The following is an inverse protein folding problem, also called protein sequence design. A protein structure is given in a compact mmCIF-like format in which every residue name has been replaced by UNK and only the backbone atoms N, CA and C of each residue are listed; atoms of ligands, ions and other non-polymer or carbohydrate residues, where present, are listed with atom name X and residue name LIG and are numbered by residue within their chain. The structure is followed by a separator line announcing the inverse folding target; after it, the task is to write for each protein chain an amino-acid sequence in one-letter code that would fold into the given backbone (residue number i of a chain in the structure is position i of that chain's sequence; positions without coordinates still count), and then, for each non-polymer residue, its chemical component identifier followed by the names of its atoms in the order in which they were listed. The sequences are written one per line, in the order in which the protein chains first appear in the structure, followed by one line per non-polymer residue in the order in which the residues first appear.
data_IF_155153700003
#
_entry.id   IF_155153700003
#
_cell.length_a   1.000
_cell.length_b   1.000
_cell.length_c   1.000
_cell.angle_alpha   90.00
_cell.angle_beta   90.00
_cell.angle_gamma   90.00
#
_symmetry.space_group_name_H-M   'P 1'
#
loop_
_entity.id
_entity.type
_entity.pdbx_description
1 polymer ?
#
# COMPACT_ATOMS: atom_id res chain seq x y z
N UNK A 1 33.04 -32.07 35.67
CA UNK A 1 33.50 -30.50 36.50
C UNK A 1 34.90 -30.60 35.69
N UNK A 2 35.23 -29.34 35.17
CA UNK A 2 36.21 -28.46 35.67
C UNK A 2 36.00 -27.47 34.59
N UNK A 3 36.49 -26.24 34.80
CA UNK A 3 35.89 -24.56 34.27
C UNK A 3 37.40 -23.77 33.96
N UNK A 4 37.02 -22.61 33.23
CA UNK A 4 37.95 -21.43 32.98
C UNK A 4 39.10 -21.04 32.81
N UNK A 5 40.07 -20.22 32.10
CA UNK A 5 39.67 -18.94 31.71
C UNK A 5 40.67 -18.42 30.72
N UNK A 6 40.44 -17.22 30.11
CA UNK A 6 40.79 -16.48 29.05
C UNK A 6 42.31 -16.04 29.46
N UNK A 7 43.30 -15.48 28.76
CA UNK A 7 43.83 -14.14 28.23
C UNK A 7 44.47 -13.03 27.06
N UNK A 8 44.45 -12.41 27.10
CA UNK A 8 44.66 -11.18 25.68
C UNK A 8 45.35 -10.54 26.34
N UNK A 9 46.53 -10.11 25.12
CA UNK A 9 46.98 -9.09 25.20
C UNK A 9 47.69 -8.27 23.56
N UNK A 10 48.19 -6.82 23.49
CA UNK A 10 48.38 -6.41 22.28
C UNK A 10 49.92 -5.77 22.66
N UNK A 11 50.17 -5.47 21.23
CA UNK A 11 51.69 -4.79 21.10
C UNK A 11 51.37 -3.75 20.01
N UNK A 12 51.95 -2.71 20.04
CA UNK A 12 52.31 -1.75 19.32
C UNK A 12 53.43 -1.44 17.98
N UNK A 13 53.74 -0.43 16.98
CA UNK A 13 54.74 0.76 17.03
C UNK A 13 54.31 0.71 15.89
N UNK A 14 54.68 1.83 15.11
CA UNK A 14 54.70 3.28 14.71
C UNK A 14 55.54 4.20 13.76
N UNK A 15 54.94 5.20 13.63
CA UNK A 15 56.35 6.46 12.54
C UNK A 15 56.33 6.30 11.84
N UNK A 16 56.86 6.86 10.32
CA UNK A 16 56.38 8.91 10.31
C UNK A 16 57.03 8.49 9.08
N UNK A 17 56.78 9.99 8.41
CA UNK A 17 57.21 10.96 7.29
C UNK A 17 58.14 10.65 6.18
N UNK A 18 57.81 11.03 4.64
CA UNK A 18 58.06 12.05 3.62
C UNK A 18 59.49 12.75 3.21
N UNK A 19 59.59 13.13 2.20
CA UNK A 19 59.96 13.89 1.48
C UNK A 19 61.69 13.41 0.60
N UNK A 20 61.21 13.21 -0.84
CA UNK A 20 62.45 13.99 -1.30
C UNK A 20 61.61 14.58 -3.04
N UNK A 21 62.51 15.83 -3.23
CA UNK A 21 62.04 16.39 -4.28
C UNK A 21 62.51 16.77 -5.76
N UNK A 22 61.79 17.25 -6.74
CA UNK A 22 61.93 17.61 -8.44
C UNK A 22 62.59 17.13 -9.41
N UNK A 23 62.13 16.68 -10.20
CA UNK A 23 62.25 18.01 -11.76
C UNK A 23 61.44 18.18 -12.86
N UNK A 24 61.06 19.17 -12.56
CA UNK A 24 59.91 19.78 -13.66
C UNK A 24 60.06 19.79 -15.02
N UNK A 25 59.79 19.78 -15.94
CA UNK A 25 58.98 20.90 -16.06
C UNK A 25 57.79 20.96 -17.55
N UNK A 26 56.77 20.79 -17.26
CA UNK A 26 55.89 21.96 -18.20
C UNK A 26 55.23 21.89 -19.86
N UNK A 27 53.71 21.51 -19.99
CA UNK A 27 53.53 22.53 -20.77
C UNK A 27 51.48 22.16 -20.71
N UNK A 28 50.96 23.35 -19.28
CA UNK A 28 49.49 24.39 -19.92
C UNK A 28 48.63 24.07 -20.51
N UNK A 29 47.48 23.98 -20.14
CA UNK A 29 46.66 24.49 -19.07
C UNK A 29 44.88 24.28 -19.03
N UNK A 30 44.62 24.62 -18.05
CA UNK A 30 42.82 24.64 -17.64
C UNK A 30 41.80 24.06 -18.52
N UNK A 31 40.62 23.61 -18.29
CA UNK A 31 40.08 24.33 -16.75
C UNK A 31 39.33 23.15 -16.37
N UNK A 32 38.96 23.20 -14.90
CA UNK A 32 38.01 22.57 -14.24
C UNK A 32 37.02 22.68 -13.88
N UNK A 33 36.07 21.77 -13.38
CA UNK A 33 34.63 21.83 -12.73
C UNK A 33 33.52 22.57 -13.08
N UNK A 34 32.61 22.13 -13.84
CA UNK A 34 31.27 22.64 -13.20
C UNK A 34 30.62 21.19 -12.59
N UNK A 35 30.30 20.84 -11.64
CA UNK A 35 29.57 19.85 -11.24
C UNK A 35 27.82 20.63 -11.54
N UNK A 36 27.07 19.68 -12.35
CA UNK A 36 25.65 20.52 -11.89
C UNK A 36 25.20 19.99 -10.92
N UNK A 37 25.55 21.13 -9.69
CA UNK A 37 24.15 21.47 -8.82
C UNK A 37 23.13 21.16 -9.38
N UNK A 38 22.27 20.09 -9.26
CA UNK A 38 21.11 20.04 -8.98
C UNK A 38 20.38 21.06 -8.01
N UNK A 39 19.85 22.34 -8.73
CA UNK A 39 19.29 23.36 -8.11
C UNK A 39 17.76 21.81 -7.85
N UNK A 40 17.74 22.11 -6.36
CA UNK A 40 16.63 22.09 -5.93
C UNK A 40 15.36 23.14 -6.09
N UNK A 41 14.24 22.60 -7.41
CA UNK A 41 13.04 23.37 -6.92
C UNK A 41 12.18 22.47 -8.16
N UNK A 42 12.24 21.56 -7.92
CA UNK A 42 10.37 20.51 -8.29
C UNK A 42 10.49 19.82 -7.29
N UNK A 43 9.07 19.54 -6.52
CA UNK A 43 8.93 18.77 -5.55
C UNK A 43 8.92 17.49 -6.06
N UNK A 44 9.50 16.25 -5.54
CA UNK A 44 9.87 14.94 -5.58
C UNK A 44 8.68 14.49 -6.18
N UNK A 45 8.94 13.71 -8.17
CA UNK A 45 7.46 12.97 -8.16
C UNK A 45 8.07 11.99 -7.33
N UNK A 46 7.04 11.54 -6.71
CA UNK A 46 6.40 10.34 -6.37
C UNK A 46 6.81 9.39 -6.74
N UNK A 47 7.44 8.53 -6.39
CA UNK A 47 8.48 7.34 -7.97
C UNK A 47 7.49 6.14 -7.92
N UNK A 48 6.98 6.05 -8.94
CA UNK A 48 5.64 5.28 -9.99
C UNK A 48 6.63 3.99 -9.85
N UNK A 49 6.42 2.75 -9.58
CA UNK A 49 6.61 2.02 -10.13
C UNK A 49 5.85 1.08 -11.21
N UNK A 50 6.54 0.81 -12.31
CA UNK A 50 5.32 0.29 -13.23
C UNK A 50 6.24 -0.97 -13.43
N UNK A 51 5.38 -1.69 -13.79
CA UNK A 51 4.97 -3.29 -14.29
C UNK A 51 4.71 -3.68 -15.77
N UNK A 52 5.31 -4.55 -16.42
CA UNK A 52 4.67 -4.89 -17.73
C UNK A 52 4.56 -6.40 -18.12
N UNK A 53 4.14 -7.44 -18.33
CA UNK A 53 4.29 -8.46 -18.72
C UNK A 53 2.67 -9.43 -19.24
N UNK A 54 2.63 -10.46 -18.82
CA UNK A 54 0.75 -11.20 -19.24
C UNK A 54 0.74 -11.62 -17.45
N UNK A 55 -0.71 -12.32 -18.04
CA UNK A 55 -1.29 -12.80 -17.30
C UNK A 55 -1.55 -14.10 -18.05
N UNK A 56 -1.10 -15.73 -17.83
CA UNK A 56 -1.08 -16.68 -17.89
C UNK A 56 -0.33 -17.01 -19.63
N UNK A 57 0.60 -16.03 -19.50
CA UNK A 57 1.66 -16.20 -20.87
C UNK A 57 0.94 -15.76 -22.41
N UNK A 58 -0.28 -15.22 -21.63
CA UNK A 58 -1.06 -14.96 -23.07
C UNK A 58 -2.29 -13.37 -23.13
N UNK A 59 -2.33 -12.96 -21.98
CA UNK A 59 -2.92 -11.72 -21.97
C UNK A 59 -2.31 -10.82 -21.18
N UNK A 60 -1.63 -9.49 -21.93
CA UNK A 60 -1.00 -8.39 -21.79
C UNK A 60 -1.75 -7.47 -21.01
N UNK A 61 -1.04 -7.24 -20.00
CA UNK A 61 -1.32 -5.92 -18.50
C UNK A 61 0.24 -5.12 -18.62
N UNK A 62 -0.35 -4.22 -17.92
CA UNK A 62 0.57 -2.76 -17.80
C UNK A 62 -0.04 -2.53 -15.99
N UNK A 63 0.67 -2.49 -15.13
CA UNK A 63 0.55 -1.95 -13.56
C UNK A 63 1.67 -1.08 -13.54
N UNK A 64 0.56 0.06 -12.61
CA UNK A 64 1.76 1.10 -12.25
C UNK A 64 1.39 1.72 -11.23
N UNK A 65 1.71 1.55 -10.01
CA UNK A 65 1.29 1.97 -8.49
C UNK A 65 2.29 2.96 -7.78
N UNK A 66 1.80 3.69 -6.67
CA UNK A 66 2.98 4.55 -5.54
C UNK A 66 2.42 3.49 -4.43
N UNK A 67 3.36 4.19 -3.69
CA UNK A 67 3.19 3.42 -2.56
C UNK A 67 2.66 4.55 -1.49
N UNK A 68 2.09 4.11 -0.01
CA UNK A 68 1.94 5.07 1.27
C UNK A 68 2.14 3.98 2.40
N UNK A 69 3.40 4.37 2.99
CA UNK A 69 3.63 3.06 4.18
C UNK A 69 3.43 1.45 3.14
N UNK A 70 2.29 0.86 4.19
CA UNK A 70 2.04 -0.29 3.27
C UNK A 70 1.42 -0.63 2.16
N UNK A 71 0.37 0.81 2.21
CA UNK A 71 -0.57 0.39 1.15
C UNK A 71 -0.17 0.95 -0.25
N UNK A 72 -0.48 -0.33 -1.02
CA UNK A 72 -0.21 0.19 -2.86
C UNK A 72 -1.34 0.97 -2.99
N UNK A 73 -1.22 1.72 -4.43
CA UNK A 73 -2.31 2.52 -4.64
C UNK A 73 -2.09 2.96 -6.01
N UNK A 74 -2.89 2.01 -6.81
CA UNK A 74 -2.58 2.20 -8.42
C UNK A 74 -4.02 1.72 -9.44
N UNK A 75 -3.48 1.14 -10.38
CA UNK A 75 -3.77 0.77 -11.66
C UNK A 75 -3.91 -0.44 -12.42
N UNK A 76 -4.41 -1.33 -12.57
CA UNK A 76 -3.96 -2.37 -13.76
C UNK A 76 -4.40 -1.94 -15.01
N UNK A 77 -3.75 -1.90 -15.87
CA UNK A 77 -4.56 -2.22 -17.81
C UNK A 77 -4.82 -2.92 -18.20
N UNK A 78 -5.51 -3.75 -18.85
CA UNK A 78 -5.90 -4.90 -19.87
C UNK A 78 -5.00 -4.69 -21.38
N UNK A 79 -4.21 -4.67 -21.55
CA UNK A 79 -3.90 -4.32 -23.16
C UNK A 79 -4.44 -5.00 -24.00
N UNK A 80 -5.01 -6.01 -24.22
CA UNK A 80 -5.46 -6.33 -25.07
C UNK A 80 -7.14 -5.93 -25.20
N UNK A 81 -7.63 -5.25 -24.74
CA UNK A 81 -9.04 -4.79 -25.13
C UNK A 81 -9.24 -3.03 -25.56
N UNK A 82 -10.03 -3.19 -26.42
CA UNK A 82 -10.11 -2.35 -27.10
C UNK A 82 -9.71 -0.58 -26.70
N UNK A 83 -10.57 -0.12 -25.52
CA UNK A 83 -10.36 0.73 -24.72
C UNK A 83 -9.14 1.21 -23.98
N UNK A 84 -8.35 -0.02 -23.23
CA UNK A 84 -7.55 0.14 -22.36
C UNK A 84 -7.93 0.62 -21.15
N UNK A 85 -8.95 0.97 -20.58
CA UNK A 85 -9.39 0.90 -19.77
C UNK A 85 -8.35 1.11 -18.45
N UNK A 86 -7.93 1.97 -17.54
CA UNK A 86 -7.11 1.53 -16.33
C UNK A 86 -8.14 1.47 -15.21
N UNK A 87 -7.55 -0.26 -14.53
CA UNK A 87 -8.91 -0.71 -13.26
C UNK A 87 -8.17 0.15 -12.02
N UNK A 88 -9.08 0.45 -11.29
CA UNK A 88 -8.60 1.06 -9.98
C UNK A 88 -7.62 -0.59 -9.09
N UNK A 89 -6.49 -0.60 -8.86
CA UNK A 89 -5.53 -1.35 -7.97
C UNK A 89 -5.48 -1.19 -6.71
N UNK A 90 -5.60 -1.37 -5.66
CA UNK A 90 -5.34 -1.25 -4.35
C UNK A 90 -5.05 -2.41 -3.81
N UNK A 91 -3.87 -2.25 -2.50
CA UNK A 91 -3.53 -3.34 -1.75
C UNK A 91 -2.66 -3.20 -0.59
N UNK A 92 -1.99 -4.00 0.04
CA UNK A 92 -0.93 -4.10 1.05
C UNK A 92 0.38 -5.15 0.96
N UNK A 93 1.15 -4.39 1.41
CA UNK A 93 2.60 -4.88 1.35
C UNK A 93 2.16 -6.12 3.16
N UNK A 94 2.29 -7.10 2.62
CA UNK A 94 2.39 -8.03 3.78
C UNK A 94 3.29 -8.07 4.61
N UNK A 95 3.62 -8.89 5.79
CA UNK A 95 4.77 -9.24 6.89
C UNK A 95 6.13 -9.75 5.90
N UNK A 96 5.72 -10.68 5.04
CA UNK A 96 6.94 -10.92 4.57
C UNK A 96 6.84 -10.30 3.33
N UNK A 97 6.60 -9.05 3.15
CA UNK A 97 6.79 -8.54 1.68
C UNK A 97 5.97 -9.12 0.77
N UNK A 98 5.19 -10.31 0.83
CA UNK A 98 4.23 -10.04 -0.41
C UNK A 98 3.10 -9.27 -0.73
N UNK A 99 2.70 -8.89 -2.06
CA UNK A 99 1.69 -8.12 -1.97
C UNK A 99 0.27 -8.46 -2.36
N UNK A 100 -0.27 -7.99 -1.88
CA UNK A 100 -1.89 -8.24 -2.34
C UNK A 100 -2.65 -7.09 -2.75
N UNK A 101 -3.50 -7.52 -4.07
CA UNK A 101 -3.92 -6.09 -4.50
C UNK A 101 -5.00 -6.59 -5.19
N UNK A 102 -6.01 -5.89 -5.02
CA UNK A 102 -7.58 -5.76 -4.92
C UNK A 102 -7.75 -5.02 -6.34
N UNK A 103 -8.11 -5.67 -7.52
CA UNK A 103 -8.87 -4.85 -8.61
C UNK A 103 -10.33 -4.79 -8.56
N UNK A 104 -10.85 -2.95 -8.40
CA UNK A 104 -11.80 -2.63 -7.87
C UNK A 104 -12.65 -2.16 -9.47
N UNK A 105 -13.96 -2.96 -9.40
CA UNK A 105 -14.70 -1.93 -10.17
C UNK A 105 -15.60 -0.30 -9.61
N UNK A 106 -16.28 0.45 -9.90
CA UNK A 106 -16.87 1.22 -10.07
C UNK A 106 -17.87 1.02 -8.76
N UNK A 107 -18.22 -0.06 -8.43
CA UNK A 107 -19.50 -0.08 -7.38
C UNK A 107 -19.13 -0.85 -6.29
N UNK A 108 -17.45 -0.96 -6.00
CA UNK A 108 -16.93 -1.47 -4.53
C UNK A 108 -16.59 -2.99 -5.10
N UNK A 109 -16.93 -3.57 -5.50
CA UNK A 109 -16.87 -5.33 -6.05
C UNK A 109 -15.50 -5.25 -6.53
N UNK A 110 -14.83 -6.45 -6.15
CA UNK A 110 -13.45 -6.85 -6.09
C UNK A 110 -13.49 -7.82 -7.21
N UNK A 111 -13.09 -7.32 -8.44
CA UNK A 111 -13.21 -8.52 -9.70
C UNK A 111 -11.87 -9.65 -9.60
N UNK A 112 -10.91 -9.09 -9.39
CA UNK A 112 -9.24 -9.84 -9.58
C UNK A 112 -8.72 -9.33 -8.19
N UNK A 113 -7.88 -10.33 -7.63
CA UNK A 113 -6.80 -10.42 -6.36
C UNK A 113 -5.30 -10.84 -7.09
N UNK A 114 -4.62 -10.17 -6.71
CA UNK A 114 -3.41 -10.20 -7.75
C UNK A 114 -2.34 -10.58 -5.82
N UNK A 115 -1.78 -12.11 -6.25
CA UNK A 115 -0.95 -11.98 -4.52
C UNK A 115 0.77 -12.65 -5.91
N UNK A 116 1.28 -11.88 -5.04
CA UNK A 116 3.06 -12.54 -4.92
C UNK A 116 4.02 -11.52 -4.66
N UNK A 117 5.12 -11.71 -4.91
CA UNK A 117 6.08 -10.87 -4.12
C UNK A 117 7.06 -10.40 -4.83
N UNK A 118 7.19 -8.82 -5.68
CA UNK A 118 8.05 -8.12 -6.67
C UNK A 118 9.56 -8.31 -6.34
N UNK A 119 10.45 -8.27 -7.15
CA UNK A 119 11.76 -8.18 -6.63
C UNK A 119 12.28 -6.79 -7.07
N UNK A 120 13.55 -5.96 -7.54
CA UNK A 120 13.47 -5.27 -8.04
C UNK A 120 13.08 -5.14 -9.57
N UNK A 121 13.68 -6.41 -10.32
CA UNK A 121 13.70 -6.26 -11.60
C UNK A 121 12.04 -7.35 -12.46
N UNK A 122 11.72 -8.31 -11.28
CA UNK A 122 10.29 -8.95 -11.57
C UNK A 122 9.56 -8.92 -10.30
N UNK A 123 8.16 -9.18 -10.89
CA UNK A 123 7.19 -9.45 -10.52
C UNK A 123 6.26 -10.62 -10.71
N UNK A 124 6.72 -12.02 -10.22
CA UNK A 124 5.65 -12.84 -10.22
C UNK A 124 4.46 -13.17 -9.11
N UNK A 125 3.55 -14.27 -9.61
CA UNK A 125 2.58 -14.39 -9.02
C UNK A 125 1.52 -14.86 -9.58
N UNK A 126 0.26 -14.81 -9.23
CA UNK A 126 -1.30 -14.95 -9.09
C UNK A 126 -1.97 -13.98 -9.11
N UNK A 127 -3.13 -14.07 -10.37
CA UNK A 127 -4.04 -13.49 -10.23
C UNK A 127 -5.71 -14.45 -10.14
N UNK A 128 -6.42 -14.04 -9.23
CA UNK A 128 -7.55 -15.21 -8.55
C UNK A 128 -8.48 -13.89 -8.70
N UNK A 129 -9.57 -14.78 -9.67
CA UNK A 129 -11.20 -14.53 -9.39
C UNK A 129 -11.74 -15.04 -8.70
N UNK A 130 -12.26 -13.74 -8.02
CA UNK A 130 -13.30 -14.33 -6.59
C UNK A 130 -14.36 -14.68 -7.10
N UNK A 131 -14.93 -14.14 -7.63
CA UNK A 131 -16.27 -15.09 -8.08
C UNK A 131 -16.08 -16.30 -9.24
N UNK A 132 -15.15 -16.97 -9.71
CA UNK A 132 -15.22 -18.09 -10.62
C UNK A 132 -13.92 -19.23 -9.97
N UNK A 133 -13.05 -18.23 -8.96
CA UNK A 133 -11.93 -19.07 -8.37
C UNK A 133 -10.69 -19.17 -9.68
N UNK A 134 -10.83 -18.80 -10.76
CA UNK A 134 -9.89 -19.09 -11.67
C UNK A 134 -8.63 -18.40 -11.35
N UNK A 135 -7.94 -18.95 -11.49
CA UNK A 135 -6.21 -18.50 -11.00
C UNK A 135 -5.20 -18.75 -12.59
N UNK A 136 -4.58 -17.36 -12.36
CA UNK A 136 -3.53 -17.37 -13.89
C UNK A 136 -2.76 -16.80 -13.29
N UNK A 137 -1.34 -17.52 -13.65
CA UNK A 137 -0.10 -17.37 -13.37
C UNK A 137 0.85 -15.60 -13.62
N UNK A 138 0.99 -14.91 -13.07
CA UNK A 138 1.19 -13.62 -13.48
C UNK A 138 2.64 -13.71 -13.34
N UNK A 139 3.53 -13.45 -14.31
CA UNK A 139 4.74 -12.78 -14.51
C UNK A 139 4.95 -11.24 -15.58
N UNK A 140 5.70 -10.33 -14.69
CA UNK A 140 5.85 -8.87 -15.16
C UNK A 140 6.98 -9.11 -14.80
N UNK A 141 7.55 -7.84 -15.84
CA UNK A 141 9.30 -7.37 -15.65
C UNK A 141 9.10 -5.76 -15.43
N UNK A 142 10.21 -5.26 -14.73
CA UNK A 142 10.10 -3.83 -14.39
C UNK A 142 9.95 -3.13 -15.89
N UNK A 143 9.42 -1.79 -15.96
CA UNK A 143 9.49 -0.79 -16.96
C UNK A 143 9.58 0.64 -16.38
N UNK A 144 10.47 1.23 -16.91
CA UNK A 144 10.84 2.51 -16.70
C UNK A 144 9.55 2.94 -17.41
N UNK A 145 8.53 4.25 -16.95
CA UNK A 145 7.81 4.86 -17.61
C UNK A 145 7.63 6.13 -17.00
N UNK A 146 7.30 7.17 -17.83
CA UNK A 146 6.82 9.16 -16.99
C UNK A 146 5.53 8.84 -16.94
N UNK A 147 5.08 8.19 -15.67
CA UNK A 147 3.94 8.16 -15.20
C UNK A 147 4.39 9.18 -14.10
N UNK A 148 3.55 10.46 -14.03
CA UNK A 148 3.24 11.19 -12.77
C UNK A 148 1.88 10.48 -11.97
N UNK A 149 2.44 10.01 -10.66
CA UNK A 149 1.26 9.73 -9.79
C UNK A 149 0.68 10.83 -9.25
N UNK A 150 -0.51 10.12 -9.27
CA UNK A 150 -1.44 11.66 -8.60
C UNK A 150 -1.66 11.49 -7.25
N UNK A 151 -2.01 13.22 -7.19
CA UNK A 151 -2.28 13.11 -5.77
C UNK A 151 -3.39 12.06 -5.01
N UNK A 152 -2.70 11.58 -3.71
CA UNK A 152 -3.59 10.49 -3.33
C UNK A 152 -4.47 11.29 -1.87
N UNK A 153 -3.89 12.06 -1.58
CA UNK A 153 -4.39 12.96 -0.36
C UNK A 153 -6.19 13.35 -0.64
N UNK A 154 -7.22 13.09 0.09
CA UNK A 154 -8.24 14.11 -0.04
C UNK A 154 -7.77 14.94 0.15
N UNK A 155 -9.22 16.17 -0.54
CA UNK A 155 -9.61 17.34 -0.27
C UNK A 155 -10.84 16.95 0.94
N UNK A 156 -11.54 17.58 1.89
CA UNK A 156 -12.10 18.01 3.04
C UNK A 156 -13.10 17.00 2.64
N UNK A 157 -13.86 17.68 1.74
CA UNK A 157 -15.19 17.40 1.13
C UNK A 157 -15.58 16.17 0.36
N UNK A 158 -14.34 15.73 0.26
CA UNK A 158 -14.04 13.99 -0.79
C UNK A 158 -14.35 13.24 0.13
N UNK A 159 -14.12 13.37 1.61
CA UNK A 159 -14.00 12.48 2.53
C UNK A 159 -15.75 11.61 2.71
N UNK A 160 -16.61 12.67 2.53
CA UNK A 160 -18.15 12.17 2.89
C UNK A 160 -18.59 11.31 1.74
N UNK A 161 -18.94 10.46 2.16
CA UNK A 161 -20.11 9.70 1.65
C UNK A 161 -20.25 8.07 1.81
N UNK A 162 -20.78 7.43 0.71
CA UNK A 162 -20.59 5.45 1.11
C UNK A 162 -19.39 5.08 0.27
N UNK A 163 -18.83 3.89 1.13
CA UNK A 163 -17.91 3.37 1.07
C UNK A 163 -17.79 1.65 1.07
N UNK A 164 -17.44 1.04 -0.24
CA UNK A 164 -18.32 -0.57 -0.50
C UNK A 164 -16.90 -1.39 -0.70
N UNK A 165 -16.76 -2.41 -0.25
CA UNK A 165 -16.19 -3.72 -0.56
C UNK A 165 -17.10 -4.54 -0.91
N UNK A 166 -17.04 -6.06 -1.95
CA UNK A 166 -17.77 -7.05 -2.33
C UNK A 166 -16.27 -8.03 -2.85
N UNK A 167 -16.33 -9.19 -2.50
CA UNK A 167 -15.56 -10.55 -2.85
C UNK A 167 -16.11 -10.91 -3.88
N UNK A 168 -16.32 -10.99 -5.00
CA UNK A 168 -17.40 -11.83 -6.17
C UNK A 168 -18.75 -11.45 -5.20
N UNK A 169 -20.05 -12.14 -6.13
CA UNK A 169 -21.14 -12.16 -5.83
C UNK A 169 -21.67 -12.64 -3.88
N UNK A 170 -21.24 -13.60 -3.41
CA UNK A 170 -21.11 -14.27 -2.26
C UNK A 170 -20.21 -13.90 -1.05
N UNK A 171 -19.16 -13.54 -1.75
CA UNK A 171 -18.06 -13.54 -0.70
C UNK A 171 -18.19 -12.75 0.43
N UNK A 172 -17.13 -12.20 1.13
CA UNK A 172 -16.92 -11.16 2.28
C UNK A 172 -17.32 -9.39 1.75
N UNK A 173 -17.98 -9.09 2.29
CA UNK A 173 -18.26 -7.76 1.91
C UNK A 173 -18.31 -6.22 3.19
N UNK A 174 -18.47 -5.68 2.92
CA UNK A 174 -18.69 -4.42 4.14
C UNK A 174 -19.04 -2.90 3.35
N UNK A 175 -19.37 -2.15 4.20
CA UNK A 175 -20.07 -1.12 4.27
C UNK A 175 -19.32 0.30 5.15
N UNK A 176 -18.72 1.22 4.72
CA UNK A 176 -18.47 2.22 5.71
C UNK A 176 -19.02 3.44 5.46
N UNK A 177 -19.87 3.98 5.75
CA UNK A 177 -20.33 5.69 5.81
C UNK A 177 -20.21 6.82 6.80
N UNK A 178 -19.60 8.10 5.97
CA UNK A 178 -18.94 9.17 6.81
C UNK A 178 -19.85 10.59 6.42
N UNK A 179 -20.41 11.29 7.15
CA UNK A 179 -21.20 12.04 7.28
C UNK A 179 -20.63 13.24 7.93
N UNK A 180 -20.58 14.47 7.41
CA UNK A 180 -20.42 15.34 8.22
C UNK A 180 -21.53 16.21 9.38
N UNK A 181 -20.92 16.84 10.30
CA UNK A 181 -21.58 17.07 11.67
C UNK A 181 -21.09 18.34 11.66
N UNK A 182 -21.69 19.06 12.62
CA UNK A 182 -21.33 20.54 13.28
C UNK A 182 -20.15 20.37 14.11
N UNK A 183 -19.47 21.36 14.10
CA UNK A 183 -18.16 21.49 15.05
C UNK A 183 -17.26 20.64 15.12
N UNK A 184 -16.84 20.15 13.97
CA UNK A 184 -15.77 19.58 13.11
C UNK A 184 -15.91 18.44 13.35
N UNK A 185 -17.04 17.83 13.41
CA UNK A 185 -17.24 15.97 13.89
C UNK A 185 -17.69 15.60 13.10
N UNK A 186 -17.30 14.09 12.70
CA UNK A 186 -17.90 13.41 11.87
C UNK A 186 -19.02 12.17 11.96
N UNK A 187 -19.88 11.63 11.34
CA UNK A 187 -20.88 10.98 12.12
C UNK A 187 -20.03 9.52 11.09
N UNK A 188 -19.91 8.44 11.56
CA UNK A 188 -19.44 7.44 10.85
C UNK A 188 -20.30 6.09 11.24
N UNK A 189 -20.20 5.40 10.59
CA UNK A 189 -20.94 3.91 10.92
C UNK A 189 -20.21 2.81 10.09
N UNK A 190 -20.26 1.56 10.21
CA UNK A 190 -19.14 0.45 9.44
C UNK A 190 -20.04 -1.11 10.14
N UNK A 191 -20.25 -2.04 8.72
CA UNK A 191 -20.80 -3.06 8.47
C UNK A 191 -20.37 -4.03 8.29
N UNK A 192 -19.93 -5.14 8.29
CA UNK A 192 -19.25 -6.21 7.17
C UNK A 192 -19.68 -7.43 7.59
N UNK A 193 -19.98 -8.32 6.69
CA UNK A 193 -19.99 -9.80 6.53
C UNK A 193 -18.90 -10.16 6.21
N UNK A 194 -18.98 -11.97 6.94
CA UNK A 194 -17.99 -12.65 5.98
C UNK A 194 -19.24 -13.25 4.90
N UNK A 195 -18.81 -14.13 4.18
CA UNK A 195 -19.55 -15.22 3.49
C UNK A 195 -20.88 -15.25 3.67
N UNK A 196 -21.70 -15.03 2.72
CA UNK A 196 -23.46 -15.24 2.55
C UNK A 196 -23.66 -16.35 2.70
N UNK A 197 -23.35 -17.68 1.94
CA UNK A 197 -23.76 -18.87 1.68
C UNK A 197 -23.39 -19.74 3.40
N UNK A 198 -22.57 -19.01 3.75
CA UNK A 198 -22.12 -19.76 5.42
C UNK A 198 -22.61 -19.61 6.53
N UNK A 199 -23.97 -18.65 6.52
CA UNK A 199 -24.06 -18.19 7.27
C UNK A 199 -23.60 -16.89 7.98
N UNK A 200 -23.42 -15.70 7.53
CA UNK A 200 -22.17 -14.46 7.42
C UNK A 200 -22.70 -13.93 9.15
N UNK A 201 -21.01 -14.54 9.65
CA UNK A 201 -20.67 -13.08 10.72
C UNK A 201 -20.58 -12.06 10.88
N UNK A 202 -21.17 -11.44 11.53
CA UNK A 202 -21.03 -9.81 11.70
C UNK A 202 -20.07 -8.80 12.42
N UNK A 203 -19.60 -8.15 11.73
CA UNK A 203 -18.70 -6.86 12.49
C UNK A 203 -18.94 -5.42 12.01
N UNK A 204 -19.81 -5.22 13.11
CA UNK A 204 -21.02 -3.74 13.49
C UNK A 204 -20.49 -3.06 14.10
N UNK A 205 -20.01 -1.66 13.31
CA UNK A 205 -19.91 -0.10 14.79
C UNK A 205 -20.85 0.54 14.19
N UNK A 206 -21.59 0.65 15.63
CA UNK A 206 -23.11 1.25 15.17
C UNK A 206 -22.30 2.52 15.07
N UNK A 207 -23.30 3.78 14.58
CA UNK A 207 -23.10 4.84 14.61
C UNK A 207 -22.73 5.98 15.24
N UNK A 208 -21.43 6.26 15.56
CA UNK A 208 -20.94 7.56 16.74
C UNK A 208 -20.42 8.53 15.78
N UNK A 209 -20.12 9.43 16.60
CA UNK A 209 -19.56 10.63 16.43
C UNK A 209 -17.83 10.78 16.63
N UNK A 210 -17.14 11.14 15.78
CA UNK A 210 -15.96 11.81 16.52
C UNK A 210 -15.30 12.83 15.91
N UNK A 211 -14.33 13.64 16.51
CA UNK A 211 -13.58 14.01 15.38
C UNK A 211 -12.44 13.99 14.58
N UNK A 212 -12.44 14.63 13.41
CA UNK A 212 -11.46 13.91 12.40
C UNK A 212 -9.74 14.93 12.41
N UNK A 213 -9.27 14.15 12.34
CA UNK A 213 -8.13 14.83 12.27
C UNK A 213 -7.15 14.86 10.64
N UNK A 214 -7.25 15.76 10.14
CA UNK A 214 -6.64 15.59 8.72
C UNK A 214 -7.80 14.63 8.01
N UNK A 215 -7.07 13.98 7.59
CA UNK A 215 -7.65 12.66 6.55
C UNK A 215 -7.96 11.19 7.34
N UNK A 216 -7.90 11.38 8.58
CA UNK A 216 -7.92 10.01 9.29
C UNK A 216 -8.29 10.13 11.01
N UNK A 217 -8.81 9.29 11.46
CA UNK A 217 -9.40 9.45 12.69
C UNK A 217 -8.54 7.68 13.48
N UNK A 218 -9.08 7.83 14.98
CA UNK A 218 -8.34 6.13 15.75
C UNK A 218 -9.62 6.16 16.28
N UNK A 219 -10.22 5.54 16.23
CA UNK A 219 -11.42 4.52 17.01
C UNK A 219 -11.41 3.51 17.73
N UNK A 220 -11.80 4.12 19.52
CA UNK A 220 -11.46 2.77 20.59
C UNK A 220 -13.23 2.14 20.61
N UNK A 221 -13.90 0.89 20.07
CA UNK A 221 -14.86 0.35 20.51
C UNK A 221 -15.11 0.61 21.74
N UNK A 222 -16.32 1.03 22.51
CA UNK A 222 -16.64 0.95 23.78
C UNK A 222 -17.11 -0.49 24.30
N UNK A 223 -16.58 -0.37 25.09
CA UNK A 223 -16.41 -1.43 26.46
C UNK A 223 -15.49 -2.96 25.77
N UNK A 224 -14.62 -2.08 25.13
CA UNK A 224 -13.33 -3.24 24.82
C UNK A 224 -12.13 -2.58 25.58
N UNK A 225 -11.22 -3.74 25.77
CA UNK A 225 -10.22 -4.16 26.45
C UNK A 225 -8.89 -3.33 25.82
N UNK A 226 -9.14 -4.13 24.43
CA UNK A 226 -7.94 -3.79 23.30
C UNK A 226 -8.44 -3.81 22.03
N UNK A 227 -9.79 -3.15 21.42
CA UNK A 227 -10.68 -3.35 20.08
C UNK A 227 -10.27 -1.60 19.70
N UNK A 228 -8.99 -1.34 19.16
CA UNK A 228 -8.92 0.10 18.17
C UNK A 228 -8.69 0.01 16.79
N UNK A 229 -8.96 1.17 15.97
CA UNK A 229 -8.58 0.40 14.57
C UNK A 229 -8.41 2.47 14.39
N UNK A 230 -7.70 2.52 13.18
CA UNK A 230 -7.49 3.76 12.57
C UNK A 230 -8.04 3.86 11.08
N UNK A 231 -8.82 4.69 10.70
CA UNK A 231 -9.88 5.01 9.57
C UNK A 231 -9.02 5.96 8.73
N UNK A 232 -8.51 5.30 7.65
CA UNK A 232 -7.75 6.76 6.34
C UNK A 232 -8.01 6.68 5.54
N UNK A 233 -8.25 8.15 5.44
CA UNK A 233 -9.08 8.55 3.84
C UNK A 233 -7.99 8.85 2.83
N UNK A 234 -8.49 8.73 1.06
CA UNK A 234 -7.87 8.58 0.39
C UNK A 234 -8.21 8.83 -0.92
N UNK A 235 -8.17 9.36 -1.67
CA UNK A 235 -8.59 9.87 -2.65
C UNK A 235 -9.72 8.75 -3.43
N UNK A 236 -10.84 8.60 -2.94
CA UNK A 236 -11.83 7.66 -3.53
C UNK A 236 -12.17 6.28 -2.81
N UNK A 237 -11.17 6.04 -1.60
CA UNK A 237 -11.33 5.06 -1.12
C UNK A 237 -10.92 5.21 0.64
N UNK A 238 -11.21 4.08 1.17
CA UNK A 238 -10.39 4.53 2.91
C UNK A 238 -10.75 2.62 3.00
N UNK A 239 -9.15 3.37 3.94
CA UNK A 239 -9.01 2.29 5.32
C UNK A 239 -8.73 2.22 5.85
N UNK A 240 -9.02 1.09 6.85
CA UNK A 240 -9.70 0.68 7.98
C UNK A 240 -8.12 -0.62 7.98
N UNK A 241 -7.63 0.03 9.12
CA UNK A 241 -6.84 -1.17 10.02
C UNK A 241 -6.59 -1.05 11.56
N UNK A 242 -6.97 -1.94 12.30
CA UNK A 242 -6.42 -2.02 13.82
C UNK A 242 -5.02 -1.97 14.04
N UNK A 243 -4.72 -1.16 15.10
CA UNK A 243 -3.93 -0.80 16.10
C UNK A 243 -4.03 -1.18 17.01
N UNK A 244 -4.91 -1.97 17.96
CA UNK A 244 -4.70 -2.49 19.13
C UNK A 244 -5.78 -3.67 18.83
N UNK A 245 -5.42 -5.06 19.11
CA UNK A 245 -6.23 -6.29 19.05
C UNK A 245 -6.99 -6.52 17.93
N UNK A 246 -7.72 -7.16 17.79
CA UNK A 246 -8.01 -7.54 16.18
C UNK A 246 -9.93 -7.84 17.38
N UNK A 247 -10.22 -6.92 17.66
CA UNK A 247 -12.10 -7.11 18.41
C UNK A 247 -12.46 -8.11 18.72
N UNK A 248 -11.49 -9.13 19.53
CA UNK A 248 -12.08 -10.55 19.74
C UNK A 248 -13.16 -10.49 20.85
N UNK A 249 -14.10 -11.29 20.50
CA UNK A 249 -15.61 -11.31 21.17
C UNK A 249 -16.36 -10.13 21.15
N UNK A 250 -15.77 -9.14 20.21
CA UNK A 250 -16.77 -7.97 19.78
C UNK A 250 -17.89 -8.42 18.28
N UNK A 251 -16.93 -8.80 17.40
CA UNK A 251 -17.31 -9.60 16.11
C UNK A 251 -17.14 -10.96 16.29
N UNK A 252 -18.54 -11.08 15.18
CA UNK A 252 -18.68 -12.85 14.84
C UNK A 252 -17.36 -13.49 14.53
N UNK A 253 -17.55 -14.51 14.55
CA UNK A 253 -16.28 -15.46 13.99
C UNK A 253 -15.83 -15.43 12.72
N UNK A 254 -14.81 -15.00 12.92
CA UNK A 254 -13.47 -14.37 11.20
C UNK A 254 -14.05 -13.20 10.40
N UNK A 255 -15.18 -12.43 11.23
CA UNK A 255 -15.69 -11.44 10.63
C UNK A 255 -14.64 -9.80 11.23
N UNK A 256 -14.61 -8.86 10.22
CA UNK A 256 -13.56 -7.85 11.03
C UNK A 256 -14.08 -6.67 9.99
N UNK A 257 -13.88 -5.86 10.56
CA UNK A 257 -13.46 -4.38 10.07
C UNK A 257 -12.61 -3.82 8.96
N UNK A 258 -11.28 -4.37 8.85
CA UNK A 258 -10.15 -4.35 8.50
C UNK A 258 -10.00 -4.75 7.06
N UNK A 259 -9.51 -3.44 6.42
CA UNK A 259 -10.17 -3.62 4.80
C UNK A 259 -9.89 -2.42 4.09
N UNK A 260 -10.34 -2.56 2.91
CA UNK A 260 -10.10 -1.09 1.79
C UNK A 260 -11.34 -1.19 1.09
N UNK A 261 -11.97 0.06 1.65
CA UNK A 261 -13.40 0.22 0.99
C UNK A 261 -13.55 1.51 -0.21
N UNK A 262 -14.07 0.63 -1.29
CA UNK A 262 -13.75 1.73 -2.63
C UNK A 262 -15.14 3.04 -2.19
N UNK A 263 -14.76 3.98 -2.33
CA UNK A 263 -15.94 5.11 -2.55
C UNK A 263 -17.33 4.90 -3.59
N UNK A 264 -18.12 4.45 -3.66
CA UNK A 264 -19.12 4.72 -4.32
C UNK A 264 -20.61 5.73 -4.40
N UNK A 265 -20.58 6.59 -3.42
CA UNK A 265 -20.92 7.97 -3.24
C UNK A 265 -20.36 8.82 -2.96
#
# INVERSE_FOLDING_TARGET
MRYILHLLTLTLFSCNEQQQKSSETNTDTLTAVQSKILTANEPHSKNEICWTGTLNSKTPVFIHYQLDSNLIIGEITYLNTKNRIPIRLLGTIENDKSYRLLEFDESGNITGIIEGKPTEQSFKGIWVSPKSKKELSLSLTAKDSVITSPSIKPDQNQVFGEYHYQYGENGFNGDFKIDKVADGKIEFNIFSLTNVERGPNIAEVEKDTIPMNGNSFVYKIPESDDCEFKVTFYKGFVYINYTKGYCAGQFGLNATIDGIYLKIK
#
